data_IF_953377569142
#
_entry.id   IF_953377569142
#
_cell.length_a   1.000
_cell.length_b   1.000
_cell.length_c   1.000
_cell.angle_alpha   90.00
_cell.angle_beta   90.00
_cell.angle_gamma   90.00
#
_symmetry.space_group_name_H-M   'P 1'
#
loop_
_entity.id
_entity.type
_entity.pdbx_description
1 polymer ?
#
# COMPACT_ATOMS: atom_id res chain seq x y z
N UNK A 1 -10.35 0.31 13.08
CA UNK A 1 -10.91 0.42 11.75
C UNK A 1 -10.55 -0.13 10.45
N UNK A 2 -11.27 -0.94 9.78
CA UNK A 2 -11.04 -1.20 7.98
C UNK A 2 -10.41 0.26 7.27
N UNK A 3 -9.78 0.31 6.42
CA UNK A 3 -10.26 1.56 5.51
C UNK A 3 -11.20 1.95 5.07
N UNK A 4 -12.17 1.02 4.93
CA UNK A 4 -13.65 1.03 4.34
C UNK A 4 -14.63 1.59 5.65
N UNK A 5 -14.15 1.41 6.57
CA UNK A 5 -15.03 2.34 8.12
C UNK A 5 -14.59 3.78 7.78
N UNK A 6 -12.78 4.27 7.35
CA UNK A 6 -12.26 5.54 7.62
C UNK A 6 -12.90 6.05 6.12
N UNK A 7 -13.29 5.86 5.38
CA UNK A 7 -14.13 6.22 3.86
C UNK A 7 -15.49 6.31 4.41
N UNK A 8 -15.65 5.37 5.15
CA UNK A 8 -17.23 6.00 5.80
C UNK A 8 -17.54 6.99 6.68
N UNK A 9 -16.76 7.44 7.56
CA UNK A 9 -16.59 8.28 8.47
C UNK A 9 -16.28 9.73 7.43
N UNK A 10 -15.75 10.22 6.58
CA UNK A 10 -15.79 11.10 5.97
C UNK A 10 -17.30 12.05 6.15
N UNK A 11 -16.93 13.35 6.71
CA UNK A 11 -17.92 14.40 7.00
C UNK A 11 -17.70 15.31 5.50
N UNK A 12 -18.49 16.43 5.03
CA UNK A 12 -17.91 17.06 3.95
C UNK A 12 -18.53 18.59 4.72
N UNK A 13 -17.87 19.64 4.54
CA UNK A 13 -17.84 20.62 4.74
C UNK A 13 -17.97 21.89 3.56
N UNK A 14 -18.73 22.50 3.43
CA UNK A 14 -18.67 23.38 2.20
C UNK A 14 -18.51 24.99 2.46
N UNK A 15 -17.49 25.07 1.46
CA UNK A 15 -17.15 26.75 1.64
C UNK A 15 -17.87 27.39 0.27
N UNK A 16 -17.89 28.71 0.17
CA UNK A 16 -18.03 29.19 -1.01
C UNK A 16 -17.64 28.79 -2.69
N UNK A 17 -16.23 28.48 -2.56
CA UNK A 17 -16.04 27.86 -3.58
C UNK A 17 -15.23 26.23 -3.63
N UNK A 18 -15.73 25.79 -2.62
CA UNK A 18 -15.11 24.16 -2.99
C UNK A 18 -15.40 23.70 -1.34
N UNK A 19 -15.96 21.82 -1.90
CA UNK A 19 -16.15 21.08 -0.78
C UNK A 19 -15.00 20.15 0.03
N UNK A 20 -14.97 20.47 0.94
CA UNK A 20 -13.60 19.90 1.90
C UNK A 20 -14.45 18.26 2.78
N UNK A 21 -13.63 17.30 2.55
CA UNK A 21 -13.68 16.44 3.61
C UNK A 21 -12.64 16.62 4.42
N UNK A 22 -13.22 16.25 5.94
CA UNK A 22 -13.07 16.24 7.42
C UNK A 22 -13.34 14.60 7.71
N UNK A 23 -11.53 14.90 8.15
CA UNK A 23 -11.83 12.98 8.51
C UNK A 23 -10.76 13.12 9.96
N UNK A 24 -10.82 12.59 10.96
CA UNK A 24 -10.37 12.49 12.11
C UNK A 24 -8.34 12.20 11.49
N UNK A 25 -7.55 12.48 12.30
CA UNK A 25 -5.98 12.33 11.97
C UNK A 25 -5.50 10.73 12.14
N UNK A 26 -6.10 10.06 12.53
CA UNK A 26 -6.08 8.64 12.54
C UNK A 26 -6.31 7.58 11.93
N UNK A 27 -7.86 8.59 11.54
CA UNK A 27 -8.48 7.58 10.76
C UNK A 27 -8.29 7.79 8.91
N UNK A 28 -7.52 9.11 8.72
CA UNK A 28 -6.34 9.37 7.66
C UNK A 28 -5.37 8.70 7.73
N UNK A 29 -4.75 8.45 8.78
CA UNK A 29 -3.47 7.69 8.82
C UNK A 29 -3.89 6.40 8.61
N UNK A 30 -4.73 5.73 8.87
CA UNK A 30 -5.26 4.35 8.62
C UNK A 30 -5.79 3.97 6.83
N UNK A 31 -6.32 4.93 6.72
CA UNK A 31 -6.85 5.08 4.98
C UNK A 31 -5.08 5.07 4.13
N UNK A 32 -4.32 5.57 4.41
CA UNK A 32 -2.97 5.47 3.69
C UNK A 32 -2.20 4.03 4.09
N UNK A 33 -2.00 3.38 5.47
CA UNK A 33 -1.25 2.38 5.73
C UNK A 33 -2.46 1.24 4.81
N UNK A 34 -3.83 1.30 4.72
CA UNK A 34 -4.91 0.35 4.16
C UNK A 34 -4.24 0.51 2.67
N UNK A 35 -4.44 1.52 2.05
CA UNK A 35 -3.90 1.64 0.41
C UNK A 35 -2.33 1.19 0.30
N UNK A 36 -1.71 1.73 1.15
CA UNK A 36 -0.21 1.18 1.04
C UNK A 36 -0.10 -0.40 1.27
N UNK A 37 -1.23 -1.11 2.26
CA UNK A 37 -0.97 -2.46 2.42
C UNK A 37 -1.63 -3.25 0.65
N UNK A 38 -2.59 -2.31 0.35
CA UNK A 38 -3.65 -3.04 -1.04
C UNK A 38 -1.74 -3.12 -2.18
N UNK A 39 -1.29 -2.03 -2.21
CA UNK A 39 -0.15 -2.08 -3.27
C UNK A 39 0.84 -3.14 -3.24
N UNK A 40 1.01 -2.78 -1.39
CA UNK A 40 2.21 -4.25 -1.10
C UNK A 40 1.58 -5.25 -1.79
N UNK A 41 0.33 -5.69 -1.47
CA UNK A 41 -0.28 -7.17 -1.58
C UNK A 41 0.03 -7.58 -2.88
N UNK A 42 -0.38 -6.53 -4.17
CA UNK A 42 -0.61 -6.33 -5.65
C UNK A 42 1.29 -6.77 -5.76
N UNK A 43 2.04 -6.15 -5.76
CA UNK A 43 3.40 -6.23 -5.78
C UNK A 43 3.99 -7.77 -5.04
N UNK A 44 3.46 -8.22 -4.37
CA UNK A 44 3.83 -9.40 -3.41
C UNK A 44 3.40 -10.52 -4.38
N UNK A 45 2.10 -10.68 -5.01
CA UNK A 45 1.14 -11.14 -5.57
C UNK A 45 1.90 -11.58 -7.34
N UNK A 46 2.35 -10.26 -7.66
CA UNK A 46 3.04 -10.43 -9.01
C UNK A 46 4.23 -11.21 -8.86
N UNK A 47 5.01 -10.77 -8.10
CA UNK A 47 6.03 -11.70 -7.87
C UNK A 47 6.49 -13.10 -7.06
N UNK A 48 5.41 -13.70 -6.26
CA UNK A 48 5.23 -14.93 -5.95
C UNK A 48 4.53 -15.26 -7.58
N UNK A 49 3.88 -14.98 -8.30
CA UNK A 49 3.20 -15.05 -9.68
C UNK A 49 4.86 -15.79 -10.40
N UNK A 50 5.59 -15.03 -10.40
CA UNK A 50 7.06 -14.62 -11.14
C UNK A 50 7.89 -16.33 -10.55
N UNK A 51 8.00 -16.42 -9.18
CA UNK A 51 8.74 -17.15 -8.31
C UNK A 51 8.24 -18.82 -9.06
N UNK A 52 6.74 -18.70 -9.13
CA UNK A 52 6.15 -19.74 -9.09
C UNK A 52 6.34 -20.36 -10.69
N UNK A 53 6.21 -19.54 -11.57
CA UNK A 53 6.58 -19.36 -12.99
C UNK A 53 8.00 -20.09 -13.19
N UNK A 54 8.82 -19.38 -12.44
CA UNK A 54 10.38 -19.62 -12.69
C UNK A 54 10.99 -21.17 -11.69
N UNK A 55 10.23 -21.40 -11.11
CA UNK A 55 10.31 -22.90 -9.93
C UNK A 55 11.62 -22.84 -8.98
N UNK A 56 12.29 -21.84 -9.20
CA UNK A 56 13.64 -21.70 -7.83
C UNK A 56 13.68 -20.12 -8.26
N UNK A 57 14.47 -19.62 -7.10
CA UNK A 57 14.34 -17.75 -7.10
C UNK A 57 15.74 -17.29 -7.71
N UNK A 58 16.40 -18.32 -8.15
CA UNK A 58 17.68 -17.57 -8.93
C UNK A 58 17.49 -17.70 -10.36
N UNK A 59 16.45 -18.70 -11.22
CA UNK A 59 15.83 -18.01 -11.95
C UNK A 59 14.50 -16.76 -12.66
N UNK A 60 14.18 -17.15 -10.98
CA UNK A 60 13.36 -15.89 -11.02
C UNK A 60 14.05 -14.03 -11.20
N UNK A 61 15.17 -14.80 -11.10
CA UNK A 61 16.20 -13.25 -11.28
C UNK A 61 16.66 -12.73 -9.41
N UNK A 62 16.04 -13.33 -8.44
CA UNK A 62 16.18 -12.40 -7.14
C UNK A 62 17.68 -12.47 -6.54
N UNK A 63 17.84 -11.66 -5.99
CA UNK A 63 18.81 -11.32 -5.21
C UNK A 63 19.01 -11.51 -4.03
N UNK A 64 19.90 -12.32 -3.50
CA UNK A 64 19.90 -12.13 -1.87
C UNK A 64 20.01 -10.60 -0.94
N UNK A 65 19.41 -10.29 0.23
CA UNK A 65 19.17 -9.24 0.44
C UNK A 65 20.20 -8.44 1.14
N UNK A 66 21.23 -9.04 1.64
CA UNK A 66 22.64 -9.17 1.88
C UNK A 66 23.02 -7.83 1.09
N UNK A 67 23.15 -8.61 -0.15
CA UNK A 67 23.65 -7.97 -1.66
C UNK A 67 23.40 -6.72 -1.81
N UNK A 68 22.15 -6.44 -1.53
CA UNK A 68 21.07 -5.30 -1.89
C UNK A 68 21.05 -4.24 -0.98
N UNK A 69 20.95 -4.38 -0.09
CA UNK A 69 20.12 -3.52 1.23
C UNK A 69 21.22 -2.16 1.09
N UNK A 70 22.21 -1.87 0.87
CA UNK A 70 23.05 -0.99 0.82
C UNK A 70 22.93 0.41 -0.45
N UNK A 71 22.21 0.28 -1.36
CA UNK A 71 21.72 0.40 -2.50
C UNK A 71 19.84 1.32 -2.00
N UNK A 72 19.25 0.31 -1.52
CA UNK A 72 18.02 0.86 -0.91
C UNK A 72 17.60 1.81 0.36
N UNK A 73 19.18 2.10 0.68
CA UNK A 73 18.96 3.16 2.02
C UNK A 73 19.26 4.36 1.85
#
# INVERSE_FOLDING_TARGET
MTGLEALQSVQFVSTRDKRLAVLDATEWETLIEWLETLEDTYVAKQAFAELRAAGDRGRAGWLEWDSVVGELS
#
